data_IF_723254884431
#
_entry.id   IF_723254884431
#
_cell.length_a   1.000
_cell.length_b   1.000
_cell.length_c   1.000
_cell.angle_alpha   90.00
_cell.angle_beta   90.00
_cell.angle_gamma   90.00
#
_symmetry.space_group_name_H-M   'P 1'
#
loop_
_entity.id
_entity.type
_entity.pdbx_description
1 polymer ?
#
# COMPACT_ATOMS: atom_id res chain seq x y z
N UNK A 1 19.07 5.05 -2.84
CA UNK A 1 19.55 4.92 -4.40
C UNK A 1 19.40 6.28 -5.30
N UNK A 2 20.40 6.00 -5.79
CA UNK A 2 20.08 7.41 -6.57
C UNK A 2 19.16 7.60 -7.69
N UNK A 3 18.21 8.52 -8.30
CA UNK A 3 17.61 8.24 -8.88
C UNK A 3 17.43 8.12 -10.29
N UNK A 4 18.77 8.07 -10.94
CA UNK A 4 19.29 7.44 -11.64
C UNK A 4 19.37 5.86 -11.96
N UNK A 5 19.73 5.82 -11.08
CA UNK A 5 20.28 4.05 -10.85
C UNK A 5 18.97 2.82 -10.74
N UNK A 6 17.91 3.67 -10.04
CA UNK A 6 16.56 2.82 -9.94
C UNK A 6 15.83 2.52 -11.83
N UNK A 7 15.98 3.63 -12.52
CA UNK A 7 15.97 3.93 -14.02
C UNK A 7 16.51 2.80 -14.50
N UNK A 8 17.63 2.85 -14.62
CA UNK A 8 18.61 2.44 -15.24
C UNK A 8 18.90 0.79 -14.61
N UNK A 9 18.04 0.53 -13.62
CA UNK A 9 17.98 -1.09 -13.16
C UNK A 9 16.76 -1.57 -13.45
N UNK A 10 15.71 -0.50 -13.57
CA UNK A 10 14.67 -0.97 -14.22
C UNK A 10 14.81 -1.24 -16.18
N UNK A 11 15.33 -0.28 -16.45
CA UNK A 11 15.52 -0.61 -17.89
C UNK A 11 16.42 -2.09 -18.11
N UNK A 12 17.40 -1.93 -17.62
CA UNK A 12 18.52 -3.20 -17.39
C UNK A 12 17.54 -4.46 -16.97
N UNK A 13 16.54 -4.75 -16.31
CA UNK A 13 15.85 -5.89 -16.19
C UNK A 13 14.63 -5.95 -16.72
N UNK A 14 14.10 -5.15 -17.87
CA UNK A 14 13.09 -5.19 -18.78
C UNK A 14 11.63 -4.54 -18.30
N UNK A 15 11.56 -4.00 -17.24
CA UNK A 15 10.72 -3.46 -16.48
C UNK A 15 10.00 -2.23 -17.76
N UNK A 16 8.56 -2.08 -17.39
CA UNK A 16 7.71 -1.54 -18.37
C UNK A 16 6.57 -0.68 -18.03
N UNK A 17 6.80 -1.23 -16.28
CA UNK A 17 5.35 -0.37 -15.74
C UNK A 17 5.99 -0.01 -14.68
N UNK A 18 4.95 1.06 -13.92
CA UNK A 18 5.03 1.80 -12.54
C UNK A 18 3.94 1.51 -12.19
N UNK A 19 4.01 0.69 -10.92
CA UNK A 19 2.66 0.71 -9.96
C UNK A 19 2.47 1.51 -9.09
N UNK A 20 1.55 2.44 -9.16
CA UNK A 20 2.40 4.06 -8.26
C UNK A 20 0.78 4.32 -7.20
N UNK A 21 1.45 4.12 -5.78
CA UNK A 21 0.86 3.37 -4.62
C UNK A 21 0.81 5.06 -3.75
N UNK A 22 -0.62 4.94 -3.30
CA UNK A 22 -1.12 6.02 -2.25
C UNK A 22 -1.54 5.33 -1.18
N UNK A 23 -1.73 5.71 0.30
CA UNK A 23 -2.73 5.24 1.38
C UNK A 23 -4.22 5.82 1.49
N UNK A 24 -4.86 5.46 1.38
CA UNK A 24 -6.63 6.01 1.83
C UNK A 24 -6.40 6.57 3.19
N UNK A 25 -7.34 6.95 3.46
CA UNK A 25 -7.79 7.47 4.95
C UNK A 25 -7.51 6.22 6.01
N UNK A 26 -8.44 4.90 5.78
CA UNK A 26 -8.29 4.02 6.73
C UNK A 26 -7.06 2.94 6.82
N UNK A 27 -5.97 3.41 5.78
CA UNK A 27 -4.95 2.74 5.45
C UNK A 27 -5.07 1.72 4.58
N UNK A 28 -5.52 1.85 3.56
CA UNK A 28 -5.48 1.00 2.35
C UNK A 28 -4.53 1.20 1.68
N UNK A 29 -3.99 0.70 0.95
CA UNK A 29 -2.96 0.75 -0.47
C UNK A 29 -3.83 0.85 -1.57
N UNK A 30 -3.90 1.97 -2.10
CA UNK A 30 -4.99 2.22 -3.28
C UNK A 30 -3.74 2.81 -4.49
N UNK A 31 -4.07 1.87 -5.64
CA UNK A 31 -2.85 2.08 -6.62
C UNK A 31 -3.61 1.59 -8.60
N UNK A 32 -2.75 2.36 -9.03
CA UNK A 32 -2.55 2.00 -10.52
C UNK A 32 -1.57 2.00 -11.38
N UNK A 33 -1.85 1.35 -12.78
CA UNK A 33 -0.39 1.42 -12.96
C UNK A 33 -0.29 2.44 -14.66
N UNK A 34 0.93 2.89 -14.56
CA UNK A 34 1.33 3.80 -16.06
C UNK A 34 2.39 2.75 -16.64
N UNK A 35 3.02 3.67 -17.69
CA UNK A 35 4.02 2.92 -18.59
C UNK A 35 5.42 3.78 -17.66
N UNK A 36 6.63 2.79 -17.88
CA UNK A 36 7.72 3.64 -17.18
C UNK A 36 8.01 4.50 -17.93
N UNK A 37 8.18 5.11 -19.32
CA UNK A 37 8.10 6.22 -20.32
C UNK A 37 7.11 7.15 -19.58
N UNK A 38 6.06 7.27 -18.90
CA UNK A 38 5.49 8.41 -18.79
C UNK A 38 5.79 9.44 -17.53
N UNK A 39 6.87 8.77 -16.88
CA UNK A 39 7.82 9.62 -16.02
C UNK A 39 8.80 9.48 -16.18
N UNK A 40 9.50 10.92 -15.21
CA UNK A 40 10.67 11.36 -15.49
C UNK A 40 11.49 11.40 -14.29
N UNK A 41 10.98 10.27 -13.42
CA UNK A 41 11.71 10.29 -11.57
C UNK A 41 12.71 11.34 -11.30
N UNK A 42 12.70 12.63 -11.94
CA UNK A 42 13.30 13.48 -11.22
C UNK A 42 12.88 14.52 -10.47
N UNK A 43 11.49 13.95 -9.64
CA UNK A 43 10.57 14.69 -8.47
C UNK A 43 9.25 15.61 -9.57
N UNK A 44 9.77 15.51 -10.40
CA UNK A 44 8.89 17.24 -10.95
C UNK A 44 7.27 16.24 -11.54
N UNK A 45 7.71 15.27 -11.30
CA UNK A 45 6.31 14.33 -12.09
C UNK A 45 5.07 14.29 -10.78
N UNK A 46 3.63 14.65 -12.09
CA UNK A 46 2.78 15.06 -11.27
C UNK A 46 1.50 14.03 -11.94
N UNK A 47 1.16 13.12 -11.23
CA UNK A 47 -0.01 12.01 -11.45
C UNK A 47 -1.34 12.60 -11.31
N UNK A 48 -2.53 13.01 -12.58
CA UNK A 48 -3.61 13.15 -11.98
C UNK A 48 -4.65 12.07 -11.29
N UNK A 49 -5.45 12.27 -10.64
CA UNK A 49 -5.94 10.95 -10.27
C UNK A 49 -7.73 11.57 -9.35
N UNK A 50 -8.65 10.90 -9.78
CA UNK A 50 -9.90 11.27 -8.99
C UNK A 50 -10.13 10.65 -7.00
N UNK A 51 -9.96 11.99 -6.29
CA UNK A 51 -10.20 11.93 -4.96
C UNK A 51 -11.44 11.31 -4.97
N UNK A 52 -12.65 11.98 -5.46
CA UNK A 52 -13.55 11.04 -4.92
C UNK A 52 -14.23 10.15 -5.14
N UNK A 53 -13.57 8.94 -5.73
CA UNK A 53 -13.69 7.76 -5.83
C UNK A 53 -12.85 7.45 -4.07
N UNK A 54 -12.33 7.86 -3.84
CA UNK A 54 -11.84 7.68 -2.25
C UNK A 54 -12.30 7.86 -0.82
N UNK A 55 -12.76 6.78 0.30
CA UNK A 55 -13.44 6.99 0.75
C UNK A 55 -13.14 7.87 1.86
N UNK A 56 -13.47 8.87 2.50
CA UNK A 56 -12.64 10.21 3.23
C UNK A 56 -12.14 11.35 2.33
N UNK A 57 -12.42 11.62 1.11
CA UNK A 57 -10.78 12.25 0.61
C UNK A 57 -12.29 13.27 0.19
N UNK A 58 -12.24 13.77 -0.72
CA UNK A 58 -12.46 15.18 -1.30
C UNK A 58 -14.09 14.86 -1.78
N UNK A 59 -14.97 15.74 -2.00
CA UNK A 59 -16.31 15.50 -2.60
C UNK A 59 -16.31 15.90 -3.64
N UNK A 60 -17.17 15.48 -4.43
CA UNK A 60 -17.75 15.10 -5.94
C UNK A 60 -17.09 16.66 -6.84
N UNK A 61 -17.47 18.31 -5.84
CA UNK A 61 -16.82 19.46 -6.35
C UNK A 61 -15.31 19.90 -6.13
N UNK A 62 -14.32 18.97 -5.43
CA UNK A 62 -13.08 18.93 -5.23
C UNK A 62 -12.43 18.18 -5.85
N UNK A 63 -12.69 17.43 -6.85
CA UNK A 63 -12.34 15.97 -6.90
C UNK A 63 -10.60 15.75 -7.72
N UNK A 64 -10.28 16.35 -8.61
CA UNK A 64 -9.46 16.50 -8.61
C UNK A 64 -7.84 16.74 -7.95
N UNK A 65 -7.20 15.84 -8.38
CA UNK A 65 -6.25 15.55 -7.05
C UNK A 65 -4.83 15.66 -8.11
N UNK A 66 -3.45 15.55 -7.38
CA UNK A 66 -1.95 15.01 -7.52
C UNK A 66 -1.75 14.09 -7.11
N UNK A 67 -1.22 13.27 -7.28
CA UNK A 67 0.27 11.88 -6.36
C UNK A 67 1.77 12.40 -7.13
N UNK A 68 2.43 12.36 -5.94
CA UNK A 68 3.52 12.98 -6.35
C UNK A 68 4.93 11.58 -5.41
N UNK A 69 5.47 11.20 -6.61
CA UNK A 69 5.84 10.21 -6.49
C UNK A 69 7.30 10.14 -5.53
N UNK A 70 6.98 9.47 -4.37
CA UNK A 70 8.23 9.56 -3.60
C UNK A 70 9.71 8.58 -3.67
N UNK A 71 10.25 8.96 -4.81
CA UNK A 71 11.60 8.15 -5.25
C UNK A 71 12.46 7.37 -4.48
N UNK A 72 12.22 7.62 -2.43
CA UNK A 72 13.27 7.24 -1.96
C UNK A 72 12.21 5.75 -1.59
N UNK A 73 11.11 5.74 -1.64
CA UNK A 73 10.34 4.31 -1.86
C UNK A 73 9.92 3.58 -2.88
N UNK A 74 11.14 3.31 -4.10
CA UNK A 74 11.15 2.89 -5.46
C UNK A 74 11.66 1.65 -5.06
N UNK A 75 10.65 0.10 -5.54
CA UNK A 75 11.48 -0.71 -4.96
C UNK A 75 10.75 -1.76 -6.49
N UNK A 76 11.61 -3.03 -6.77
CA UNK A 76 11.05 -3.64 -8.11
C UNK A 76 9.98 -4.74 -7.55
N UNK A 77 8.93 -4.96 -7.86
CA UNK A 77 7.61 -5.64 -7.70
C UNK A 77 7.87 -7.44 -7.06
N UNK A 78 7.94 -7.64 -6.76
CA UNK A 78 8.38 -9.63 -6.51
C UNK A 78 7.50 -10.68 -7.11
N UNK A 79 6.37 -9.57 -7.08
CA UNK A 79 5.23 -10.72 -7.86
C UNK A 79 4.83 -10.17 -9.22
N UNK A 80 4.98 -9.41 -9.46
CA UNK A 80 4.06 -8.78 -11.02
C UNK A 80 6.03 -8.62 -11.85
N UNK A 81 5.84 -9.50 -13.37
CA UNK A 81 6.97 -9.87 -14.21
C UNK A 81 7.75 -8.70 -14.65
N UNK A 82 6.76 -7.37 -14.80
CA UNK A 82 7.48 -6.23 -15.12
C UNK A 82 7.07 -4.88 -14.63
N UNK A 83 6.81 -4.65 -13.31
CA UNK A 83 7.15 -3.57 -12.39
C UNK A 83 7.98 -2.95 -11.31
N UNK A 84 7.78 -1.96 -11.77
CA UNK A 84 8.20 -1.12 -10.01
C UNK A 84 7.26 -0.39 -9.42
N UNK A 85 7.55 -0.29 -8.24
CA UNK A 85 6.71 -0.15 -7.05
C UNK A 85 6.88 1.56 -6.61
N UNK A 86 6.21 2.27 -6.30
CA UNK A 86 6.18 3.88 -5.65
C UNK A 86 5.14 4.00 -4.85
N UNK A 87 5.53 4.55 -3.23
CA UNK A 87 4.78 5.19 -3.18
C UNK A 87 4.62 6.93 -3.42
N UNK A 88 3.45 7.41 -3.29
CA UNK A 88 3.05 8.64 -3.47
C UNK A 88 2.51 9.39 -2.36
N UNK A 89 2.47 11.08 -2.36
CA UNK A 89 2.16 11.67 -1.41
C UNK A 89 1.21 12.53 -2.39
N UNK A 90 -0.33 13.01 -1.50
CA UNK A 90 -1.15 13.64 -2.24
C UNK A 90 -1.18 14.90 -2.38
N UNK A 91 -1.52 15.60 -3.36
CA UNK A 91 -1.22 17.16 -3.33
C UNK A 91 -2.59 17.67 -3.84
N UNK A 92 -3.33 18.72 -3.66
CA UNK A 92 -4.54 19.57 -4.05
C UNK A 92 -4.03 20.48 -4.95
N UNK A 93 -3.99 20.17 -6.34
CA UNK A 93 -3.45 21.52 -7.11
C UNK A 93 -4.16 22.77 -7.33
N UNK A 94 -5.20 23.26 -6.54
CA UNK A 94 -6.14 24.13 -6.46
C UNK A 94 -5.47 25.09 -5.30
N UNK A 95 -5.47 24.51 -4.16
CA UNK A 95 -4.83 25.14 -2.89
C UNK A 95 -3.78 25.24 -3.15
N UNK A 96 -2.65 24.88 -3.93
CA UNK A 96 -1.43 24.40 -3.81
C UNK A 96 -0.64 24.29 -2.70
N UNK A 97 -1.04 23.00 -1.82
CA UNK A 97 -0.71 22.37 -0.97
C UNK A 97 -0.31 20.86 -1.32
N UNK A 98 -0.13 20.25 -0.42
CA UNK A 98 -0.36 18.91 0.18
C UNK A 98 -1.07 19.11 1.30
N UNK A 99 -2.06 17.53 0.37
CA UNK A 99 -3.38 16.74 0.99
C UNK A 99 -3.76 16.78 2.82
N UNK A 100 -4.09 17.41 3.05
CA UNK A 100 -4.04 17.85 4.66
C UNK A 100 -4.52 16.10 5.13
N UNK A 101 -5.29 15.17 4.39
CA UNK A 101 -5.93 13.78 4.87
C UNK A 101 -5.84 12.91 4.79
N UNK A 102 -4.05 12.92 3.71
CA UNK A 102 -2.77 11.79 3.55
C UNK A 102 -2.94 11.30 5.14
N UNK A 103 -2.26 10.43 4.90
CA UNK A 103 -1.73 9.80 6.06
C UNK A 103 -0.42 9.86 6.16
N UNK A 104 0.19 9.81 5.34
CA UNK A 104 1.81 9.73 4.67
C UNK A 104 2.11 11.30 4.86
N UNK A 105 1.47 12.26 4.67
CA UNK A 105 1.80 13.62 4.66
C UNK A 105 1.32 13.85 6.26
N UNK A 106 0.60 13.46 7.27
CA UNK A 106 0.60 13.56 8.52
C UNK A 106 1.32 12.97 9.03
N UNK A 107 2.55 11.78 8.88
CA UNK A 107 3.37 11.19 9.70
C UNK A 107 4.50 12.19 8.96
N UNK A 108 4.75 12.36 7.70
CA UNK A 108 6.28 13.53 7.45
C UNK A 108 4.97 15.18 8.28
N UNK A 109 4.75 15.62 8.72
CA UNK A 109 3.90 16.69 9.38
C UNK A 109 4.60 16.00 11.05
N UNK A 110 4.66 14.97 11.14
CA UNK A 110 5.05 14.74 12.66
C UNK A 110 6.38 14.58 12.96
N UNK A 111 7.13 13.72 11.76
CA UNK A 111 8.50 13.95 11.68
C UNK A 111 9.07 15.27 12.25
N UNK A 112 8.41 16.33 11.14
CA UNK A 112 8.93 17.77 10.90
C UNK A 112 8.81 18.63 12.38
N UNK A 113 7.90 18.24 13.00
CA UNK A 113 7.07 18.27 14.17
C UNK A 113 8.50 18.10 15.34
N UNK A 114 8.33 16.70 15.45
CA UNK A 114 10.21 16.44 16.46
C UNK A 114 11.07 17.16 16.05
N UNK A 115 11.40 17.38 15.08
CA UNK A 115 12.68 18.66 14.84
C UNK A 115 12.59 20.07 15.31
N UNK A 116 11.18 20.65 14.75
CA UNK A 116 11.09 21.56 15.04
C UNK A 116 10.59 21.65 16.78
N UNK A 117 10.88 20.86 17.44
CA UNK A 117 10.51 20.62 18.74
C UNK A 117 12.03 21.13 19.83
N UNK A 118 13.09 20.88 19.18
CA UNK A 118 14.02 20.45 19.58
C UNK A 118 14.37 19.40 20.50
N UNK A 119 13.59 18.46 20.86
CA UNK A 119 13.33 17.26 21.59
C UNK A 119 14.97 16.21 21.06
N UNK A 120 14.20 16.09 19.56
CA UNK A 120 15.06 14.94 18.89
C UNK A 120 14.86 14.96 17.47
N UNK A 121 16.00 14.88 16.62
CA UNK A 121 16.29 14.56 14.94
C UNK A 121 15.18 13.38 14.25
N UNK A 122 15.21 12.29 15.36
CA UNK A 122 14.73 11.09 14.35
C UNK A 122 13.82 10.27 15.59
N UNK A 123 12.56 9.98 15.14
CA UNK A 123 12.52 8.53 15.83
C UNK A 123 11.90 7.60 15.28
N UNK A 124 12.53 6.15 15.88
CA UNK A 124 12.77 5.22 15.06
C UNK A 124 11.43 4.04 15.48
N UNK A 125 11.10 3.73 14.61
CA UNK A 125 10.30 2.73 14.86
C UNK A 125 9.92 1.14 14.18
N UNK A 126 9.59 0.21 15.46
CA UNK A 126 10.12 -0.95 14.65
C UNK A 126 8.73 -1.87 15.27
N UNK A 127 8.15 -2.02 13.81
CA UNK A 127 6.67 -2.70 14.13
C UNK A 127 6.72 -4.21 14.29
N UNK A 128 5.72 -4.97 14.92
CA UNK A 128 5.65 -6.21 14.93
C UNK A 128 4.37 -6.82 14.53
N UNK A 129 4.53 -6.84 13.16
CA UNK A 129 2.71 -7.46 12.57
C UNK A 129 2.75 -8.77 12.42
N UNK A 130 1.74 -9.07 13.34
CA UNK A 130 1.55 -10.43 13.70
C UNK A 130 0.40 -10.60 12.36
N UNK A 131 0.45 -11.80 11.64
CA UNK A 131 -0.58 -12.30 10.46
C UNK A 131 -0.67 -13.67 10.45
N UNK A 132 -2.15 -14.07 10.49
CA UNK A 132 -2.87 -15.53 9.32
C UNK A 132 -2.30 -15.63 8.34
N UNK A 133 -1.99 -16.63 8.05
CA UNK A 133 -2.11 -17.38 6.72
C UNK A 133 -3.15 -18.39 6.69
N UNK A 134 -4.18 -18.25 5.66
CA UNK A 134 -5.77 -19.34 5.57
C UNK A 134 -5.57 -19.63 4.39
N UNK A 135 -6.38 -21.11 3.96
CA UNK A 135 -6.80 -21.46 2.97
C UNK A 135 -8.41 -21.12 2.54
N UNK A 136 -9.46 -20.28 3.13
CA UNK A 136 -9.83 -20.10 2.68
C UNK A 136 -10.94 -19.66 3.73
N UNK A 137 -11.38 -18.08 3.13
CA UNK A 137 -11.93 -16.93 3.74
C UNK A 137 -14.15 -16.88 3.42
N UNK A 138 -14.89 -16.85 3.74
CA UNK A 138 -16.21 -16.72 3.58
C UNK A 138 -16.89 -15.95 4.41
N UNK A 139 -17.55 -15.31 3.85
CA UNK A 139 -18.31 -14.55 4.79
C UNK A 139 -19.69 -13.70 3.58
N UNK A 140 -20.86 -13.34 4.51
CA UNK A 140 -21.87 -12.58 3.80
C UNK A 140 -22.85 -12.24 4.96
N UNK A 141 -22.96 -10.98 4.48
CA UNK A 141 -24.33 -10.21 5.72
C UNK A 141 -25.68 -9.49 4.44
N UNK A 142 -26.58 -10.21 5.02
CA UNK A 142 -27.86 -10.09 4.18
C UNK A 142 -28.74 -9.41 5.30
N UNK A 143 -30.12 -9.59 4.83
CA UNK A 143 -31.26 -8.90 5.69
C UNK A 143 -31.42 -9.42 7.06
N UNK A 144 -31.46 -10.83 6.52
CA UNK A 144 -31.73 -12.01 7.52
C UNK A 144 -30.88 -13.46 8.13
N UNK A 145 -29.79 -12.53 7.30
CA UNK A 145 -28.44 -13.81 8.04
C UNK A 145 -27.07 -12.91 8.03
N UNK A 146 -26.23 -13.04 8.64
CA UNK A 146 -24.62 -12.75 8.33
C UNK A 146 -23.39 -14.12 9.08
N UNK A 147 -22.99 -14.58 8.28
CA UNK A 147 -22.13 -15.41 8.58
C UNK A 147 -20.99 -14.91 8.46
N UNK A 148 -19.59 -15.92 9.31
CA UNK A 148 -17.71 -15.92 8.47
C UNK A 148 -17.41 -17.52 8.96
N UNK A 149 -16.70 -17.54 8.09
CA UNK A 149 -15.98 -18.59 8.11
C UNK A 149 -14.21 -18.73 7.69
N UNK A 150 -13.63 -18.91 8.79
CA UNK A 150 -11.91 -19.00 8.17
C UNK A 150 -11.67 -20.56 8.14
N UNK A 151 -10.62 -20.98 7.15
CA UNK A 151 -10.39 -22.44 7.15
C UNK A 151 -8.86 -22.54 6.52
N UNK A 152 -8.41 -23.09 7.30
CA UNK A 152 -6.35 -23.82 7.05
C UNK A 152 -6.70 -25.16 7.39
N UNK A 153 -5.74 -25.79 6.74
CA UNK A 153 -5.60 -27.01 6.77
C UNK A 153 -4.67 -26.99 7.74
N UNK A 154 -4.02 -26.29 8.72
CA UNK A 154 -2.85 -26.31 9.80
C UNK A 154 -3.80 -26.28 10.84
N UNK A 155 -5.25 -25.72 10.67
CA UNK A 155 -6.47 -25.72 12.20
C UNK A 155 -6.78 -26.73 12.96
N UNK A 156 -7.14 -26.44 13.84
CA UNK A 156 -7.03 -27.53 15.22
C UNK A 156 -8.74 -28.10 15.23
N UNK A 157 -9.36 -27.54 14.27
CA UNK A 157 -10.81 -27.65 14.17
C UNK A 157 -10.97 -29.04 12.87
N UNK A 158 -9.46 -28.90 11.93
CA UNK A 158 -9.17 -29.93 11.06
C UNK A 158 -8.74 -30.86 11.39
N UNK A 159 -7.79 -31.36 13.16
CA UNK A 159 -7.50 -32.32 13.63
C UNK A 159 -7.88 -33.54 13.62
N UNK A 160 -9.27 -33.83 13.25
CA UNK A 160 -10.01 -35.38 13.17
C UNK A 160 -10.45 -35.12 11.10
N UNK A 161 -10.16 -34.27 10.46
CA UNK A 161 -9.99 -34.49 8.79
C UNK A 161 -9.29 -35.19 8.42
N UNK A 162 -9.68 -35.99 7.18
CA UNK A 162 -9.24 -36.99 6.11
C UNK A 162 -8.61 -36.38 5.28
N UNK A 163 -7.35 -36.22 5.17
CA UNK A 163 -6.63 -35.51 4.04
C UNK A 163 -5.93 -36.48 2.92
N UNK A 164 -5.91 -36.22 1.85
CA UNK A 164 -5.60 -37.04 0.80
C UNK A 164 -3.32 -37.51 1.12
N UNK A 165 -3.08 -38.23 1.26
CA UNK A 165 -1.68 -38.48 1.96
C UNK A 165 -1.73 -38.49 3.15
N UNK A 166 -3.07 -38.63 3.76
CA UNK A 166 -3.00 -39.03 5.46
C UNK A 166 -3.00 -37.53 6.44
N UNK A 167 -3.68 -37.51 7.65
CA UNK A 167 -3.51 -36.60 8.72
C UNK A 167 -2.32 -36.49 9.67
N UNK A 168 -1.32 -35.63 9.52
CA UNK A 168 0.39 -35.85 9.92
C UNK A 168 0.03 -35.45 11.51
N UNK A 169 -0.99 -35.34 11.85
CA UNK A 169 -1.47 -35.03 13.10
C UNK A 169 -0.59 -33.54 14.41
N UNK A 170 0.40 -32.88 13.25
CA UNK A 170 0.92 -31.85 13.72
C UNK A 170 0.11 -30.76 13.25
N UNK A 171 -1.41 -29.98 14.24
CA UNK A 171 -1.87 -29.30 14.05
C UNK A 171 -1.60 -27.63 15.08
N UNK A 172 -1.68 -26.60 14.98
CA UNK A 172 -1.26 -25.65 16.01
C UNK A 172 -2.46 -25.89 17.30
N UNK A 173 -2.13 -26.26 18.30
CA UNK A 173 -3.18 -26.52 19.91
C UNK A 173 -3.96 -25.43 20.00
N UNK A 174 -3.91 -23.98 19.33
CA UNK A 174 -4.00 -22.53 19.80
C UNK A 174 -4.06 -22.12 18.80
#
# INVERSE_FOLDING_TARGET
MDKKSILETAKKDGLELVDVKFADLLGTWQHFTVTLESLNFDGTDRLPFDGSSIRGFQEIHESDMELIPDLDTVFIDPYSKKSVSVSCDIYDPIKKEFYTRDPRYIAKKAEKRLKESGIADTAYFGPEAEFFIFDSVRYDQNEHSGYYFVDSSEGIWNSGKIEEGGNLGYKPRH
#
